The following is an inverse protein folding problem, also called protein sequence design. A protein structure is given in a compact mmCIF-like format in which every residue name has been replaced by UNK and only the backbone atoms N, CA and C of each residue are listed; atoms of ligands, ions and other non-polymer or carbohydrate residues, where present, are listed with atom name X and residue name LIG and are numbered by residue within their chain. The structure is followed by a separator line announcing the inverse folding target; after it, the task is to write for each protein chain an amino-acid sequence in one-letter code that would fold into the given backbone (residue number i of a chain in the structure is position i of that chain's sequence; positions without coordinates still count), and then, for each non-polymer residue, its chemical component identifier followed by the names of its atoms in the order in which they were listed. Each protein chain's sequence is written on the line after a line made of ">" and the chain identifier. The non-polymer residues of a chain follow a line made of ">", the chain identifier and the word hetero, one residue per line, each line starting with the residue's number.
data_IF_042700835484
#
_entry.id   IF_042700835484
#
_cell.length_a   1.000
_cell.length_b   1.000
_cell.length_c   1.000
_cell.angle_alpha   90.00
_cell.angle_beta   90.00
_cell.angle_gamma   90.00
#
_symmetry.space_group_name_H-M   'P 1'
#
loop_
_entity.id
_entity.type
_entity.pdbx_description
1 polymer ?
#
# COMPACT_ATOMS: atom_id res chain seq x y z
N UNK A 1 18.54 -11.33 6.17
CA UNK A 1 18.01 -10.81 5.86
C UNK A 1 16.93 -10.69 7.18
N UNK A 2 15.71 -9.74 7.22
CA UNK A 2 14.98 -9.45 8.32
C UNK A 2 13.78 -9.93 8.19
N UNK A 3 13.73 -11.17 8.81
CA UNK A 3 12.61 -12.42 8.93
C UNK A 3 11.29 -12.12 9.29
N UNK A 4 11.62 -10.71 10.40
CA UNK A 4 10.77 -9.88 11.16
C UNK A 4 9.90 -9.03 10.57
N UNK A 5 9.77 -8.60 9.31
CA UNK A 5 9.21 -7.44 8.60
C UNK A 5 8.41 -8.20 7.53
N UNK A 6 7.22 -7.94 7.45
CA UNK A 6 6.26 -8.04 6.41
C UNK A 6 6.11 -7.05 5.26
N UNK A 7 5.63 -7.17 4.49
CA UNK A 7 4.73 -6.96 3.50
C UNK A 7 3.70 -7.10 3.04
N UNK A 8 2.69 -6.62 2.89
CA UNK A 8 1.52 -7.13 2.60
C UNK A 8 0.71 -6.39 1.35
N UNK A 9 0.59 -6.70 -0.11
CA UNK A 9 0.21 -6.04 -1.24
C UNK A 9 -1.11 -6.56 -1.66
N UNK A 10 -1.92 -5.32 -1.96
CA UNK A 10 -3.26 -5.75 -2.29
C UNK A 10 -3.63 -4.05 -2.98
N UNK A 11 -5.30 -4.32 -3.71
CA UNK A 11 -5.90 -3.04 -3.99
C UNK A 11 -6.19 -2.69 -2.87
N UNK A 12 -6.43 -0.90 -3.27
CA UNK A 12 -7.52 0.10 -2.66
C UNK A 12 -8.61 0.67 -3.18
N UNK A 13 -9.06 1.09 -2.43
CA UNK A 13 -10.35 1.65 -2.97
C UNK A 13 -9.78 2.90 -3.33
N UNK A 14 -10.45 3.76 -4.47
CA UNK A 14 -9.94 4.98 -5.28
C UNK A 14 -11.53 5.90 -5.13
N UNK A 15 -11.01 7.07 -4.83
CA UNK A 15 -12.13 8.03 -4.55
C UNK A 15 -12.39 9.31 -5.46
N UNK A 16 -12.03 9.22 -7.11
CA UNK A 16 -12.51 10.29 -8.00
C UNK A 16 -13.89 9.61 -8.79
N UNK A 17 -14.23 9.03 -8.56
CA UNK A 17 -15.21 8.60 -8.71
C UNK A 17 -16.75 9.62 -8.19
N UNK A 18 -17.53 10.06 -9.11
CA UNK A 18 -18.91 10.88 -8.63
C UNK A 18 -19.67 9.81 -7.23
N UNK A 19 -19.94 10.65 -6.54
CA UNK A 19 -20.49 9.97 -5.56
C UNK A 19 -19.75 8.79 -4.21
N UNK A 20 -18.67 8.89 -4.22
CA UNK A 20 -17.38 8.10 -3.53
C UNK A 20 -17.15 9.14 -2.64
N UNK A 21 -17.29 8.89 -0.91
CA UNK A 21 -16.22 9.21 0.18
C UNK A 21 -15.32 9.37 0.23
N UNK A 22 -14.31 8.88 -0.52
CA UNK A 22 -12.95 8.33 -0.32
C UNK A 22 -11.77 9.28 0.15
N UNK A 23 -11.00 8.57 0.56
CA UNK A 23 -9.52 9.45 0.43
C UNK A 23 -9.14 10.17 -0.52
N UNK A 24 -8.07 10.87 -0.96
CA UNK A 24 -7.42 11.26 -1.69
C UNK A 24 -6.32 10.52 -2.76
N UNK A 25 -6.41 9.10 -2.41
CA UNK A 25 -5.69 7.93 -3.36
C UNK A 25 -6.74 8.23 -4.92
N UNK A 26 -5.57 8.50 -5.88
CA UNK A 26 -5.86 8.01 -7.11
C UNK A 26 -5.08 7.83 -8.38
N UNK A 27 -5.67 7.51 -9.24
CA UNK A 27 -5.22 6.32 -10.49
C UNK A 27 -4.49 7.29 -10.54
N UNK A 28 -2.62 6.51 -11.56
CA UNK A 28 -2.15 7.41 -11.94
C UNK A 28 -0.64 8.39 -10.99
N UNK A 29 -1.45 8.45 -9.69
CA UNK A 29 -0.43 8.44 -9.04
C UNK A 29 0.77 8.43 -7.95
N UNK A 30 0.99 6.65 -8.16
CA UNK A 30 1.38 6.11 -7.74
C UNK A 30 1.13 5.29 -6.67
N UNK A 31 2.26 4.23 -6.29
CA UNK A 31 1.47 3.11 -5.44
C UNK A 31 1.31 3.60 -3.94
N UNK A 32 0.40 3.15 -3.61
CA UNK A 32 -0.13 3.67 -1.91
C UNK A 32 0.42 2.71 -1.45
N UNK A 33 1.18 3.87 0.09
CA UNK A 33 1.97 3.59 1.29
C UNK A 33 0.96 3.49 2.36
N UNK A 34 0.63 2.33 2.82
CA UNK A 34 -0.76 2.70 3.86
C UNK A 34 -0.25 2.74 5.33
N UNK A 35 -0.75 3.90 5.85
CA UNK A 35 -0.26 4.32 7.35
C UNK A 35 -1.52 3.65 7.88
N UNK A 36 -2.30 3.60 7.90
CA UNK A 36 -3.30 2.31 9.00
C UNK A 36 -4.76 2.12 8.22
N UNK A 37 -5.31 1.11 8.23
CA UNK A 37 -6.43 0.75 8.05
C UNK A 37 -7.70 0.39 9.19
N UNK A 38 -8.06 -0.16 9.04
CA UNK A 38 -9.60 -0.54 10.32
C UNK A 38 -8.84 -1.65 11.47
N UNK A 39 -7.62 -2.98 10.42
CA UNK A 39 -7.36 -3.79 11.04
C UNK A 39 -5.91 -3.44 11.00
N UNK A 40 -5.05 -2.62 11.11
CA UNK A 40 -3.56 -2.32 11.37
C UNK A 40 -3.02 -1.07 10.87
N UNK A 41 -2.38 -0.83 11.90
CA UNK A 41 -1.17 0.30 12.12
C UNK A 41 -0.11 0.06 11.41
N UNK A 42 0.63 1.06 10.37
CA UNK A 42 1.99 0.58 9.98
C UNK A 42 2.84 0.52 10.44
N UNK A 43 4.01 -0.24 10.55
CA UNK A 43 4.95 0.37 11.86
C UNK A 43 6.10 1.77 10.96
N UNK A 44 6.14 2.67 11.86
CA UNK A 44 6.71 3.85 11.13
C UNK A 44 7.79 3.94 10.38
N UNK A 45 8.79 2.96 10.74
CA UNK A 45 10.29 2.96 10.27
C UNK A 45 10.26 1.71 8.62
N UNK A 46 9.36 0.83 8.81
CA UNK A 46 8.81 0.24 7.52
C UNK A 46 8.33 1.06 6.55
N UNK A 47 7.17 1.62 7.08
CA UNK A 47 6.68 3.07 6.08
C UNK A 47 7.52 3.82 5.14
N UNK A 48 8.43 4.35 6.33
CA UNK A 48 9.51 5.19 5.97
C UNK A 48 10.37 4.47 4.71
N UNK A 49 11.03 3.49 5.11
CA UNK A 49 12.08 2.97 4.49
C UNK A 49 11.20 2.71 2.94
N UNK A 50 9.86 2.02 3.07
CA UNK A 50 9.76 2.05 1.55
C UNK A 50 9.36 3.73 0.53
N UNK A 51 8.90 4.55 1.29
CA UNK A 51 8.59 5.61 0.66
C UNK A 51 10.12 6.45 0.31
N UNK A 52 10.98 6.31 1.11
CA UNK A 52 12.33 5.94 0.83
C UNK A 52 12.90 5.53 -0.97
N UNK A 53 12.15 4.08 -0.66
CA UNK A 53 12.71 3.40 -1.65
C UNK A 53 11.90 3.58 -2.96
N UNK A 54 10.68 4.12 -3.04
CA UNK A 54 10.27 4.65 -4.19
C UNK A 54 10.59 6.09 -4.15
N UNK A 55 11.39 6.82 -3.54
CA UNK A 55 11.85 8.00 -4.17
C UNK A 55 12.85 7.61 -4.70
N UNK A 56 14.54 6.87 -4.48
CA UNK A 56 15.57 6.43 -4.89
C UNK A 56 14.56 5.93 -6.19
N UNK A 57 14.30 5.32 -6.34
CA UNK A 57 14.04 4.40 -7.51
C UNK A 57 13.04 5.48 -8.82
N UNK A 58 12.94 6.60 -8.14
CA UNK A 58 12.08 7.67 -8.55
C UNK A 58 11.14 7.52 -9.28
N UNK A 59 10.04 6.59 -8.14
CA UNK A 59 8.31 6.46 -8.61
C UNK A 59 7.51 7.66 -7.59
N UNK A 60 6.24 7.46 -8.11
CA UNK A 60 5.65 7.96 -7.22
C UNK A 60 5.36 7.20 -6.30
N UNK A 61 4.68 7.76 -5.24
CA UNK A 61 4.01 7.18 -4.28
C UNK A 61 2.92 8.03 -3.33
N UNK A 62 1.75 7.15 -3.04
CA UNK A 62 0.99 7.86 -1.81
C UNK A 62 0.51 7.34 -0.32
N UNK A 63 0.49 8.16 0.57
CA UNK A 63 0.16 8.08 1.26
C UNK A 63 -1.40 7.41 1.34
N UNK A 64 -1.60 6.52 2.53
CA UNK A 64 -2.74 6.13 2.39
C UNK A 64 -4.06 6.06 3.88
N UNK A 65 -4.39 6.44 4.00
CA UNK A 65 -5.69 6.31 5.49
C UNK A 65 -6.64 5.65 5.18
N UNK A 66 -7.42 4.16 5.49
CA UNK A 66 -8.01 3.33 5.19
C UNK A 66 -8.73 3.64 6.29
N UNK A 67 -10.04 4.28 6.80
CA UNK A 67 -10.88 4.11 8.32
C UNK A 67 -11.62 2.95 8.42
N UNK A 68 -11.69 1.86 7.25
CA UNK A 68 -12.54 0.46 6.70
C UNK A 68 -11.61 -0.14 6.14
N UNK A 69 -12.18 -1.26 6.07
CA UNK A 69 -11.67 -2.94 5.48
C UNK A 69 -9.95 -3.08 6.13
N UNK A 70 -9.28 -4.26 5.86
CA UNK A 70 -8.26 -4.51 6.28
C UNK A 70 -7.30 -5.39 5.08
N UNK A 71 -6.10 -5.76 5.31
CA UNK A 71 -5.45 -6.63 4.41
C UNK A 71 -4.62 -8.03 5.27
N UNK A 72 -3.95 -8.39 4.75
CA UNK A 72 -3.39 -9.69 5.35
C UNK A 72 -2.65 -9.31 6.48
N UNK A 73 -2.13 -7.84 6.49
CA UNK A 73 -0.88 -6.87 7.08
C UNK A 73 -1.64 -7.55 8.64
N UNK A 74 -3.02 -7.43 8.92
CA UNK A 74 -3.53 -7.49 10.55
C UNK A 74 -3.33 -8.42 11.03
N UNK A 75 -3.51 -9.70 10.20
CA UNK A 75 -3.21 -11.15 11.11
C UNK A 75 -1.02 -11.51 10.72
N UNK A 76 -0.77 -10.76 10.06
CA UNK A 76 0.70 -10.77 9.88
C UNK A 76 0.75 -9.91 11.35
N UNK A 77 0.46 -8.60 11.61
CA UNK A 77 1.05 -8.20 12.56
C UNK A 77 0.79 -8.54 13.83
N UNK A 78 -0.30 -8.89 14.33
CA UNK A 78 -0.52 -9.99 15.40
C UNK A 78 0.54 -11.02 15.67
N UNK A 79 0.84 -11.62 14.81
CA UNK A 79 1.56 -12.97 14.88
C UNK A 79 2.43 -12.89 15.52
N UNK A 80 3.43 -13.96 16.19
CA UNK A 80 4.33 -13.76 17.44
C UNK A 80 5.04 -12.71 17.91
N UNK A 81 4.17 -12.36 18.68
CA UNK A 81 4.30 -11.01 19.49
C UNK A 81 4.35 -9.92 18.75
N UNK A 82 3.93 -9.56 17.65
CA UNK A 82 3.75 -8.52 16.36
C UNK A 82 5.22 -8.45 15.63
N UNK A 83 4.86 -8.60 14.78
CA UNK A 83 5.94 -8.33 13.25
C UNK A 83 5.35 -7.04 12.91
N UNK A 84 6.62 -6.41 12.91
CA UNK A 84 6.64 -4.75 11.89
C UNK A 84 5.85 -5.31 10.84
N UNK A 85 4.58 -4.55 10.24
CA UNK A 85 3.87 -4.64 8.88
C UNK A 85 3.72 -3.17 8.37
N UNK A 86 3.79 -3.29 6.81
CA UNK A 86 3.46 -2.52 5.86
C UNK A 86 2.19 -2.63 5.13
N UNK A 87 1.71 -1.92 4.07
CA UNK A 87 0.92 -2.42 3.16
C UNK A 87 1.26 -1.82 2.24
N UNK A 88 1.56 -2.21 0.86
CA UNK A 88 1.26 -1.34 0.04
C UNK A 88 0.11 -1.72 -0.89
N UNK A 89 -0.61 -0.60 -1.67
CA UNK A 89 -1.86 -0.60 -2.12
C UNK A 89 -1.97 -0.19 -3.72
N UNK A 90 -2.40 -0.89 -4.30
CA UNK A 90 -2.84 -0.39 -5.91
C UNK A 90 -3.81 0.05 -6.02
N UNK A 91 -3.97 1.90 -6.48
CA UNK A 91 -5.22 1.81 -6.50
C UNK A 91 -6.07 1.62 -7.51
N UNK A 92 -7.54 0.95 -7.43
CA UNK A 92 -8.23 0.73 -8.18
C UNK A 92 -9.62 0.96 -7.88
N UNK A 93 -10.17 1.23 -9.18
CA UNK A 93 -11.46 1.64 -9.21
C UNK A 93 -12.63 0.29 -9.10
N UNK A 94 -13.78 0.55 -8.34
CA UNK A 94 -14.50 -0.47 -8.49
C UNK A 94 -14.34 -1.55 -7.75
N UNK A 95 -13.53 -1.47 -6.44
CA UNK A 95 -12.93 -2.53 -5.97
C UNK A 95 -14.25 -3.28 -5.15
N UNK A 96 -13.75 -4.86 -5.36
CA UNK A 96 -15.05 -5.98 -4.97
C UNK A 96 -16.07 -6.18 -6.38
N UNK A 97 -16.20 -5.47 -7.50
CA UNK A 97 -16.83 -5.00 -8.43
C UNK A 97 -16.67 -6.71 -9.50
N UNK A 98 -17.58 -6.54 -10.69
CA UNK A 98 -17.07 -7.55 -11.85
C UNK A 98 -15.77 -7.46 -12.77
N UNK A 99 -16.04 -5.30 -12.94
CA UNK A 99 -14.89 -4.59 -13.69
C UNK A 99 -14.23 -3.81 -12.88
N UNK A 100 -12.96 -4.42 -12.23
CA UNK A 100 -11.71 -3.65 -11.86
C UNK A 100 -10.86 -2.91 -12.68
N UNK A 101 -10.40 -1.89 -12.45
CA UNK A 101 -9.61 -0.76 -13.07
C UNK A 101 -8.61 -0.46 -12.50
N UNK A 102 -7.40 -0.84 -13.04
CA UNK A 102 -5.96 0.17 -12.30
C UNK A 102 -5.11 0.54 -13.68
N UNK A 103 -4.92 0.98 -12.90
CA UNK A 103 -3.36 1.79 -13.79
C UNK A 103 -2.21 1.14 -13.60
N UNK A 104 -1.45 0.52 -14.68
CA UNK A 104 -0.40 -0.07 -14.91
C UNK A 104 0.44 0.40 -14.46
N UNK A 105 0.94 2.18 -14.59
CA UNK A 105 1.80 2.68 -14.08
C UNK A 105 2.50 2.13 -12.81
N UNK A 106 1.12 2.30 -12.09
CA UNK A 106 0.91 2.35 -10.28
C UNK A 106 1.20 0.89 -9.78
N UNK A 107 1.41 0.06 -10.82
CA UNK A 107 1.82 -1.76 -10.61
C UNK A 107 3.09 -1.90 -11.14
N UNK A 108 3.55 -1.06 -11.80
CA UNK A 108 5.01 -0.95 -12.39
C UNK A 108 5.89 0.19 -11.36
N UNK A 109 5.49 0.51 -11.03
CA UNK A 109 5.91 1.91 -9.70
C UNK A 109 6.18 0.62 -8.70
N UNK A 110 5.29 0.33 -8.33
CA UNK A 110 5.34 -0.86 -6.94
C UNK A 110 6.24 -1.87 -7.25
N UNK A 111 6.28 -2.60 -8.33
CA UNK A 111 7.27 -3.62 -8.65
C UNK A 111 8.80 -2.76 -8.48
N UNK A 112 9.23 -1.73 -8.92
CA UNK A 112 10.24 -0.64 -9.10
C UNK A 112 10.70 -0.31 -7.10
N UNK A 113 10.08 -0.03 -6.92
CA UNK A 113 10.08 0.59 -5.34
C UNK A 113 10.40 -0.72 -4.50
N UNK A 114 9.78 -2.09 -4.91
CA UNK A 114 10.02 -3.47 -3.80
C UNK A 114 11.11 -3.88 -4.39
N UNK A 115 11.94 -3.82 -5.55
CA UNK A 115 13.41 -3.81 -6.17
C UNK A 115 13.99 -3.08 -5.18
N UNK A 116 13.97 -1.91 -5.44
CA UNK A 116 15.03 -1.06 -4.54
C UNK A 116 14.69 -1.16 -3.42
N UNK A 117 13.72 -1.63 -2.77
CA UNK A 117 13.70 -1.76 -1.15
C UNK A 117 14.43 -3.09 -0.72
N UNK A 118 14.51 -4.15 -1.54
CA UNK A 118 15.31 -5.36 -1.34
C UNK A 118 16.66 -5.13 -1.78
N UNK A 119 16.97 -4.60 -2.67
CA UNK A 119 18.46 -4.24 -2.82
C UNK A 119 19.21 -3.74 -2.21
N UNK A 120 18.36 -2.68 -0.80
CA UNK A 120 19.23 -1.82 -0.09
C UNK A 120 19.49 -2.34 1.25
#
# INVERSE_FOLDING_TARGET
>A
GDVYKRQAIDVTAWGDTPGTKQPDIKLGEGIAVKVMDHGSISNPDLREALLAAGAQAGVKTQREVLPFGGTDASAMQTSRGGIPVCTLSIPCRYVHSACEVVDLRDVEGGVKLLNQYFQA
#
